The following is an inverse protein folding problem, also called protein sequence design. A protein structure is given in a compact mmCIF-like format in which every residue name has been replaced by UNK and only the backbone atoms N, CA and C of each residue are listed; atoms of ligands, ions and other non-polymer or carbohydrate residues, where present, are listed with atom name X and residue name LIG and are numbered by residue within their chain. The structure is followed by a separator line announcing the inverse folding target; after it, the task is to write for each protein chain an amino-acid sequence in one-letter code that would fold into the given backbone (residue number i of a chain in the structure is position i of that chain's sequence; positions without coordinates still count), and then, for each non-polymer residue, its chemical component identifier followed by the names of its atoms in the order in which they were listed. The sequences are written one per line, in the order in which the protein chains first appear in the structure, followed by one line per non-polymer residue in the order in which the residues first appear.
data_IF_046602790115
#
_entry.id   IF_046602790115
#
_cell.length_a   1.000
_cell.length_b   1.000
_cell.length_c   1.000
_cell.angle_alpha   90.00
_cell.angle_beta   90.00
_cell.angle_gamma   90.00
#
_symmetry.space_group_name_H-M   'P 1'
#
loop_
_entity.id
_entity.type
_entity.pdbx_description
1 polymer ?
#
# COMPACT_ATOMS: atom_id res chain seq x y z
N UNK A 1 -7.18 -18.36 0.61
CA UNK A 1 -5.79 -18.79 1.74
C UNK A 1 -5.16 -17.65 1.81
N UNK A 2 -5.33 -17.17 3.92
CA UNK A 2 -4.40 -16.06 4.35
C UNK A 2 -2.70 -16.36 4.60
N UNK A 3 -2.46 -15.65 3.81
CA UNK A 3 -0.53 -15.60 3.74
C UNK A 3 0.12 -15.26 5.21
N UNK A 4 0.74 -15.70 5.77
CA UNK A 4 1.55 -15.49 7.03
C UNK A 4 2.79 -14.81 6.73
N UNK A 5 3.71 -14.23 7.94
CA UNK A 5 5.51 -14.35 7.89
C UNK A 5 5.07 -15.62 9.01
N UNK A 6 6.64 -16.77 8.42
CA UNK A 6 6.83 -17.74 9.00
C UNK A 6 8.41 -18.43 8.41
N UNK A 7 8.98 -18.00 9.85
CA UNK A 7 10.36 -18.63 9.77
C UNK A 7 10.57 -19.47 8.53
N UNK A 8 9.82 -20.71 8.21
CA UNK A 8 10.33 -21.94 6.97
C UNK A 8 9.53 -21.05 5.46
N UNK A 9 9.19 -20.02 5.81
CA UNK A 9 8.48 -19.68 4.25
C UNK A 9 9.11 -18.81 3.31
N UNK A 10 9.09 -18.60 2.06
CA UNK A 10 9.91 -18.45 0.91
C UNK A 10 10.36 -17.21 1.64
N UNK A 11 11.22 -16.96 1.04
CA UNK A 11 12.12 -15.82 0.86
C UNK A 11 11.42 -14.32 0.78
N UNK A 12 11.00 -13.12 1.24
CA UNK A 12 10.33 -12.15 0.46
C UNK A 12 11.36 -10.75 1.19
N UNK A 13 11.04 -9.88 0.31
CA UNK A 13 11.21 -8.70 0.44
C UNK A 13 10.57 -7.08 -0.07
N UNK A 14 10.44 -6.57 0.76
CA UNK A 14 9.35 -5.07 0.39
C UNK A 14 10.35 -3.98 0.74
N UNK A 15 10.70 -3.11 0.32
CA UNK A 15 11.54 -1.65 0.95
C UNK A 15 10.07 -0.61 0.69
N UNK A 16 10.53 0.16 1.82
CA UNK A 16 9.11 0.89 1.71
C UNK A 16 10.22 2.38 2.12
N UNK A 17 9.27 3.96 2.23
CA UNK A 17 9.62 4.80 1.93
C UNK A 17 8.48 5.60 2.89
N UNK A 18 8.33 6.50 3.65
CA UNK A 18 7.01 7.50 4.26
C UNK A 18 7.30 8.75 2.89
N UNK A 19 6.16 8.65 2.11
CA UNK A 19 6.37 10.19 1.81
C UNK A 19 5.09 11.38 2.54
N UNK A 20 4.29 10.81 3.09
CA UNK A 20 3.39 11.88 3.82
C UNK A 20 2.85 11.07 4.77
N UNK A 21 2.32 11.91 5.89
CA UNK A 21 1.61 11.39 7.29
C UNK A 21 0.08 12.66 6.87
N UNK A 22 -1.11 11.67 7.06
CA UNK A 22 -2.44 12.42 6.73
C UNK A 22 -3.17 11.91 8.60
N UNK A 23 -4.22 12.99 8.31
CA UNK A 23 -4.62 12.92 9.78
C UNK A 23 -6.31 12.33 9.12
N UNK A 24 -7.14 11.59 9.25
CA UNK A 24 -8.15 11.01 9.07
C UNK A 24 -9.67 11.53 9.38
N UNK A 25 -10.81 11.07 8.91
CA UNK A 25 -11.69 12.02 9.46
C UNK A 25 -11.95 11.28 11.16
N UNK A 26 -11.77 10.15 11.60
CA UNK A 26 -11.77 9.67 12.95
C UNK A 26 -10.78 10.27 13.63
N UNK A 27 -10.00 11.33 13.42
CA UNK A 27 -8.72 11.56 13.93
C UNK A 27 -7.02 10.43 13.68
N UNK A 28 -7.56 8.91 13.53
CA UNK A 28 -6.16 8.43 13.01
C UNK A 28 -5.30 9.00 12.14
N UNK A 29 -4.38 8.35 12.40
CA UNK A 29 -3.24 9.03 11.80
C UNK A 29 -2.82 7.74 10.76
N UNK A 30 -2.51 8.39 9.18
CA UNK A 30 -2.37 7.27 8.10
C UNK A 30 -0.86 7.47 8.04
N UNK A 31 0.10 6.90 7.19
CA UNK A 31 0.83 7.16 6.43
C UNK A 31 0.90 6.61 5.01
N UNK A 32 1.16 7.67 4.00
CA UNK A 32 1.56 7.52 2.70
C UNK A 32 2.86 6.62 2.43
N UNK A 33 2.91 5.62 2.22
CA UNK A 33 4.18 5.12 1.63
C UNK A 33 4.22 4.70 0.26
N UNK A 34 5.74 4.69 -0.60
CA UNK A 34 6.32 4.07 -1.20
C UNK A 34 6.76 2.96 -1.36
N UNK A 35 6.34 2.15 -2.14
CA UNK A 35 6.74 0.32 -2.12
C UNK A 35 7.40 0.02 -3.19
N UNK A 36 8.27 -0.86 -2.78
CA UNK A 36 9.44 -1.26 -3.61
C UNK A 36 9.58 -2.76 -3.84
N UNK A 37 8.65 -3.52 -4.69
CA UNK A 37 9.01 -5.27 -4.22
C UNK A 37 10.26 -5.57 -4.83
N UNK A 38 10.99 -6.23 -4.02
CA UNK A 38 12.43 -7.30 -5.07
C UNK A 38 11.78 -8.77 -4.91
N UNK A 39 10.87 -9.07 -4.08
CA UNK A 39 10.51 -10.22 -4.52
C UNK A 39 8.99 -9.73 -4.97
N UNK A 40 8.40 -11.24 -5.29
CA UNK A 40 7.09 -11.03 -6.00
C UNK A 40 5.57 -12.20 -5.08
N UNK A 41 5.80 -12.22 -3.85
CA UNK A 41 5.23 -13.15 -3.02
C UNK A 41 3.74 -12.50 -3.18
N UNK A 42 2.67 -13.69 -3.24
CA UNK A 42 1.50 -13.62 -3.22
C UNK A 42 0.73 -12.78 -1.98
N UNK A 43 0.62 -11.66 -1.99
CA UNK A 43 -0.34 -10.79 -0.83
C UNK A 43 1.11 -10.13 0.01
N UNK A 44 1.72 -10.10 -0.84
CA UNK A 44 3.59 -10.02 0.28
C UNK A 44 3.60 -8.62 0.59
N UNK A 45 3.51 -6.92 -0.02
CA UNK A 45 3.18 -5.75 0.67
C UNK A 45 1.68 -6.32 1.80
N UNK A 46 0.91 -6.78 1.74
CA UNK A 46 -0.27 -6.28 2.60
C UNK A 46 0.01 -7.39 3.95
N UNK A 47 0.48 -8.47 3.55
CA UNK A 47 1.12 -9.47 4.97
C UNK A 47 2.42 -8.66 5.88
N UNK A 48 3.36 -8.16 5.15
CA UNK A 48 4.71 -7.46 5.98
C UNK A 48 4.30 -6.09 5.92
N UNK A 49 3.50 -5.05 5.40
CA UNK A 49 2.42 -4.10 6.89
C UNK A 49 1.73 -4.54 7.57
N UNK A 50 1.10 -5.57 7.58
CA UNK A 50 0.14 -6.12 8.85
C UNK A 50 1.08 -6.86 9.75
N UNK A 51 2.51 -7.48 9.49
CA UNK A 51 3.61 -7.87 10.25
C UNK A 51 3.90 -6.82 10.80
N UNK A 52 4.84 -5.72 10.44
CA UNK A 52 5.08 -4.28 11.13
C UNK A 52 3.98 -3.42 12.09
N UNK A 53 2.88 -3.96 12.01
CA UNK A 53 1.76 -3.29 12.84
C UNK A 53 0.63 -2.30 12.07
N UNK A 54 1.12 -2.02 10.52
CA UNK A 54 0.57 -0.69 9.91
C UNK A 54 0.04 -1.64 8.69
N UNK A 55 -1.58 -2.39 8.63
CA UNK A 55 -1.82 -3.01 7.81
C UNK A 55 -2.51 -1.62 6.08
N UNK A 56 -3.02 -2.16 5.14
CA UNK A 56 -3.19 -1.32 4.16
C UNK A 56 -4.73 -0.87 4.44
N UNK A 57 -4.75 -0.14 4.45
CA UNK A 57 -6.28 0.81 4.54
C UNK A 57 -7.65 -0.06 3.74
N UNK A 58 -8.68 -0.48 4.56
CA UNK A 58 -9.52 -1.18 3.58
C UNK A 58 -9.02 -2.53 3.10
N UNK A 59 -8.22 -3.54 3.92
CA UNK A 59 -7.69 -4.80 3.58
C UNK A 59 -8.58 -5.68 4.44
N UNK A 60 -9.23 -6.16 3.93
CA UNK A 60 -10.42 -7.23 4.62
C UNK A 60 -10.01 -8.40 5.14
N UNK A 61 -8.68 -8.76 4.89
CA UNK A 61 -7.78 -9.78 4.90
C UNK A 61 -7.36 -10.14 6.11
N UNK A 62 -6.43 -8.34 6.08
CA UNK A 62 -5.26 -8.19 7.03
C UNK A 62 -5.51 -6.71 8.22
N UNK A 63 -6.46 -6.63 8.07
CA UNK A 63 -7.06 -5.22 9.15
C UNK A 63 -6.76 -5.91 10.50
N UNK A 64 -6.56 -5.51 11.37
CA UNK A 64 -6.76 -5.41 12.55
C UNK A 64 -7.38 -5.83 13.78
N UNK A 65 -8.74 -4.91 13.08
CA UNK A 65 -10.24 -5.87 13.47
C UNK A 65 -11.25 -5.07 12.66
N UNK A 66 -12.75 -5.95 12.88
CA UNK A 66 -13.43 -5.28 12.08
C UNK A 66 -13.54 -3.96 12.26
N UNK A 67 -13.98 -3.26 13.16
CA UNK A 67 -13.51 -2.14 13.61
C UNK A 67 -12.61 -1.23 12.84
N UNK A 68 -11.49 -1.49 12.60
CA UNK A 68 -10.24 -1.12 12.24
C UNK A 68 -10.52 -1.15 10.58
N UNK A 69 -11.17 -2.04 9.81
CA UNK A 69 -11.49 -2.76 8.68
C UNK A 69 -12.76 -1.35 8.01
N UNK A 70 -13.98 -1.16 9.41
CA UNK A 70 -14.84 -0.59 9.04
C UNK A 70 -14.34 1.41 8.94
N UNK A 71 -13.61 1.28 9.84
CA UNK A 71 -12.68 2.52 9.98
C UNK A 71 -11.89 3.39 8.50
N UNK A 72 -11.25 1.99 8.08
CA UNK A 72 -10.44 2.13 6.83
C UNK A 72 -11.42 2.16 5.18
N UNK A 73 -12.54 1.67 5.63
CA UNK A 73 -13.49 1.71 4.10
C UNK A 73 -14.38 3.06 4.39
N UNK A 74 -14.25 3.59 5.39
CA UNK A 74 -14.78 5.20 5.56
C UNK A 74 -13.91 6.18 4.88
N UNK A 75 -12.55 5.70 5.13
CA UNK A 75 -11.26 6.44 4.25
C UNK A 75 -11.74 6.31 2.86
N UNK A 76 -11.64 4.97 2.27
CA UNK A 76 -11.15 3.96 0.94
C UNK A 76 -12.27 3.29 1.30
N UNK A 77 -13.20 3.08 -0.12
CA UNK A 77 -13.67 2.19 -0.44
C UNK A 77 -13.61 0.94 -0.66
N UNK A 78 -12.23 0.77 -1.27
CA UNK A 78 -11.33 -0.62 -1.33
C UNK A 78 -10.07 -0.49 -1.06
N UNK A 79 -9.40 -1.20 -1.15
CA UNK A 79 -7.90 -1.81 -1.28
C UNK A 79 -7.22 -0.42 -1.22
N UNK A 80 -6.60 0.26 -0.51
CA UNK A 80 -6.02 1.16 -0.74
C UNK A 80 -4.33 1.08 -1.19
N UNK A 81 -4.12 0.76 -2.52
CA UNK A 81 -2.88 -0.30 -2.81
C UNK A 81 -2.75 0.10 -4.21
N UNK A 82 -2.03 0.85 -4.97
CA UNK A 82 -1.83 0.88 -6.36
C UNK A 82 -0.30 0.98 -6.97
N UNK A 83 -0.35 0.29 -7.94
CA UNK A 83 0.78 0.14 -8.63
C UNK A 83 0.70 1.46 -9.65
N UNK A 84 2.23 1.95 -9.00
CA UNK A 84 2.05 3.66 -9.64
C UNK A 84 2.92 3.28 -11.16
N UNK A 85 4.25 2.28 -11.00
CA UNK A 85 5.33 2.12 -12.14
C UNK A 85 5.66 0.43 -11.96
N UNK A 86 5.77 -0.08 -13.59
CA UNK A 86 5.98 -1.26 -13.97
C UNK A 86 7.42 -1.17 -14.83
N UNK A 87 8.17 -1.74 -14.61
CA UNK A 87 9.58 -1.30 -15.82
C UNK A 87 10.04 -2.81 -15.97
N UNK A 88 10.05 -3.32 -17.36
CA UNK A 88 10.67 -4.56 -17.58
C UNK A 88 11.19 -4.50 -18.99
N UNK A 89 13.24 -5.26 -19.42
CA UNK A 89 13.02 -5.31 -20.05
C UNK A 89 12.65 -5.85 -21.16
N UNK A 90 12.52 -5.35 -22.64
CA UNK A 90 11.65 -6.17 -23.87
C UNK A 90 13.34 -6.92 -24.43
N UNK A 91 13.11 -8.04 -25.17
CA UNK A 91 14.46 -8.55 -25.89
C UNK A 91 14.10 -7.49 -26.41
N UNK A 92 15.92 -7.43 -26.98
CA UNK A 92 16.13 -6.62 -28.35
C UNK A 92 16.49 -4.73 -27.68
N UNK A 93 15.44 -4.59 -26.38
CA UNK A 93 15.82 -3.20 -26.37
C UNK A 93 17.08 -2.30 -25.40
N UNK A 94 17.37 -1.49 -26.12
CA UNK A 94 18.65 -1.07 -25.18
C UNK A 94 18.29 -0.58 -23.89
N UNK A 95 16.70 0.03 -23.88
CA UNK A 95 16.75 0.67 -22.31
C UNK A 95 15.16 -0.51 -21.66
N UNK A 96 15.03 -0.19 -20.85
CA UNK A 96 14.05 -0.78 -19.82
C UNK A 96 12.85 0.02 -20.64
N UNK A 97 11.33 -0.77 -20.79
CA UNK A 97 10.30 -0.45 -20.88
C UNK A 97 9.60 0.31 -19.51
N UNK A 98 9.18 1.63 -19.05
CA UNK A 98 9.09 1.47 -18.36
C UNK A 98 7.58 2.18 -18.62
N UNK A 99 6.33 1.71 -17.94
CA UNK A 99 5.29 2.43 -17.64
C UNK A 99 4.72 3.06 -16.28
N UNK A 100 4.22 3.93 -16.35
CA UNK A 100 3.44 5.01 -15.07
C UNK A 100 1.97 4.54 -15.10
N UNK A 101 1.42 4.81 -14.13
CA UNK A 101 -0.12 4.79 -13.65
C UNK A 101 0.14 6.06 -12.21
N UNK A 102 -0.14 7.11 -12.34
CA UNK A 102 -0.32 7.80 -11.60
C UNK A 102 -1.29 7.62 -10.64
N UNK A 103 -1.39 8.23 -9.32
CA UNK A 103 -2.49 7.91 -8.47
C UNK A 103 -3.62 8.40 -8.85
N UNK A 104 -3.68 9.63 -9.92
CA UNK A 104 -4.86 10.03 -10.48
C UNK A 104 -5.20 9.21 -11.26
N UNK A 105 -4.78 7.73 -11.61
CA UNK A 105 -5.48 6.84 -12.30
C UNK A 105 -6.55 6.07 -11.39
N UNK A 106 -6.21 6.56 -10.23
CA UNK A 106 -6.91 5.56 -9.50
C UNK A 106 -7.90 6.68 -8.78
N UNK A 107 -9.05 7.04 -9.33
CA UNK A 107 -10.06 8.25 -8.65
C UNK A 107 -10.50 8.11 -6.93
N UNK A 108 -10.77 7.01 -6.66
CA UNK A 108 -11.34 6.27 -5.29
C UNK A 108 -10.16 6.40 -4.34
N UNK A 109 -8.69 6.22 -4.77
CA UNK A 109 -7.46 6.74 -3.55
C UNK A 109 -7.37 8.19 -3.57
N UNK A 110 -7.37 8.47 -5.08
CA UNK A 110 -6.88 10.21 -5.19
C UNK A 110 -8.03 10.60 -4.23
N UNK A 111 -8.95 10.20 -3.64
CA UNK A 111 -10.39 11.14 -3.57
C UNK A 111 -10.09 10.92 -1.91
N UNK A 112 -9.66 9.96 -1.14
CA UNK A 112 -9.38 9.52 -0.07
C UNK A 112 -8.35 10.21 0.55
N UNK A 113 -7.14 10.49 -0.28
CA UNK A 113 -6.01 11.09 0.08
C UNK A 113 -6.34 12.91 0.47
N UNK A 114 -7.29 13.55 -1.03
CA UNK A 114 -7.53 14.92 -0.42
C UNK A 114 -8.70 15.04 0.64
N UNK A 115 -9.69 13.93 1.18
CA UNK A 115 -10.39 14.10 1.74
C UNK A 115 -9.92 14.00 3.48
N UNK A 116 -8.27 13.79 3.84
CA UNK A 116 -7.54 13.86 4.54
C UNK A 116 -6.86 15.13 5.13
N UNK A 117 -6.34 14.86 6.16
CA UNK A 117 -6.15 16.40 6.20
C UNK A 117 -4.07 15.84 6.63
N UNK A 118 -3.38 16.79 5.28
CA UNK A 118 -2.01 16.77 6.08
C UNK A 118 -1.48 17.24 7.10
N UNK A 119 -0.32 16.02 7.94
CA UNK A 119 0.19 16.19 9.08
C UNK A 119 1.22 17.14 8.49
N UNK A 120 1.54 18.55 9.30
CA UNK A 120 2.79 18.81 8.96
C UNK A 120 3.94 18.17 9.58
N UNK A 121 4.84 17.53 8.30
CA UNK A 121 6.55 17.15 8.97
C UNK A 121 7.04 17.70 10.22
N UNK A 122 7.16 17.46 10.87
CA UNK A 122 8.25 18.40 12.34
C UNK A 122 9.55 18.29 11.88
#
# INVERSE_FOLDING_TARGET
SVCRVDPAGRDALTVYESLEEYVGPDGEIFSLVHLRLITGRTHQIRVHLAHIGFPVVADERYARSPEALAAGRRVCPRLFLHKVRVGFCSAGAAEPLVLWSPLSNAPELTQAVRRMRKRPSG
#
